data_IF_822438374368
#
_entry.id   IF_822438374368
#
_cell.length_a   1.000
_cell.length_b   1.000
_cell.length_c   1.000
_cell.angle_alpha   90.00
_cell.angle_beta   90.00
_cell.angle_gamma   90.00
#
_symmetry.space_group_name_H-M   'P 1'
#
loop_
_entity.id
_entity.type
_entity.pdbx_description
1 polymer ?
#
# COMPACT_ATOMS: atom_id res chain seq x y z
N UNK A 1 -34.87 -9.38 16.29
CA UNK A 1 -34.54 -8.00 16.03
C UNK A 1 -34.07 -7.08 16.57
N UNK A 2 -33.18 -6.96 16.78
CA UNK A 2 -32.15 -6.24 17.99
C UNK A 2 -31.02 -5.49 17.00
N UNK A 3 -32.04 -4.20 16.83
CA UNK A 3 -31.49 -2.80 16.32
C UNK A 3 -30.75 -2.15 17.33
N UNK A 4 -28.82 -2.98 16.67
CA UNK A 4 -27.76 -2.54 16.83
C UNK A 4 -27.62 -0.85 16.92
N UNK A 5 -28.44 -0.01 17.45
CA UNK A 5 -27.66 1.68 17.41
C UNK A 5 -26.56 2.12 17.68
N UNK A 6 -25.89 1.66 16.93
CA UNK A 6 -24.56 2.32 16.88
C UNK A 6 -24.49 3.97 16.86
N UNK A 7 -23.92 4.21 18.02
CA UNK A 7 -24.39 5.36 18.82
C UNK A 7 -23.01 6.31 17.81
N UNK A 8 -23.68 7.04 16.24
CA UNK A 8 -22.89 7.82 15.87
C UNK A 8 -21.75 8.90 16.59
N UNK A 9 -21.16 8.81 16.94
CA UNK A 9 -20.04 9.78 17.71
C UNK A 9 -20.12 11.41 16.84
N UNK A 10 -20.42 12.19 17.24
CA UNK A 10 -20.64 13.36 16.81
C UNK A 10 -18.96 14.14 16.11
N UNK A 11 -19.04 14.51 14.55
CA UNK A 11 -17.82 15.25 14.32
C UNK A 11 -17.30 16.03 15.71
N UNK A 12 -17.78 16.84 16.37
CA UNK A 12 -17.41 17.56 17.46
C UNK A 12 -16.84 17.00 18.39
N UNK A 13 -17.70 15.68 18.29
CA UNK A 13 -16.82 14.94 20.06
C UNK A 13 -15.78 13.89 19.51
N UNK A 14 -15.68 13.51 17.79
CA UNK A 14 -14.47 13.06 17.02
C UNK A 14 -13.08 13.85 17.49
N UNK A 15 -13.41 15.38 16.54
CA UNK A 15 -12.53 16.55 16.69
C UNK A 15 -11.46 17.00 18.43
N UNK A 16 -12.89 17.28 18.99
CA UNK A 16 -12.67 17.19 20.58
C UNK A 16 -11.24 16.11 21.29
N UNK A 17 -12.21 14.71 20.84
CA UNK A 17 -10.73 13.66 21.14
C UNK A 17 -9.73 13.84 20.65
N UNK A 18 -9.69 14.05 19.22
CA UNK A 18 -8.54 13.57 18.34
C UNK A 18 -7.77 14.80 19.01
N UNK A 19 -8.10 15.74 18.77
CA UNK A 19 -7.48 17.39 19.55
C UNK A 19 -6.39 17.09 20.55
N UNK A 20 -7.38 16.52 21.65
CA UNK A 20 -6.49 16.32 23.32
C UNK A 20 -5.77 14.98 23.10
N UNK A 21 -5.86 14.38 22.33
CA UNK A 21 -4.95 13.19 22.06
C UNK A 21 -3.98 13.58 21.06
N UNK A 22 -3.64 14.01 20.77
CA UNK A 22 -2.66 14.90 20.01
C UNK A 22 -1.61 15.56 20.68
N UNK A 23 -2.26 16.47 21.61
CA UNK A 23 -1.92 17.36 22.34
C UNK A 23 -1.14 17.05 23.78
N UNK A 24 -1.35 15.46 23.61
CA UNK A 24 -1.01 14.46 24.61
C UNK A 24 0.09 13.58 23.97
N UNK A 25 0.74 13.04 22.94
CA UNK A 25 0.87 12.20 22.07
C UNK A 25 1.66 12.56 21.00
N UNK A 26 1.71 14.01 20.38
CA UNK A 26 2.25 14.18 19.28
C UNK A 26 3.32 14.93 19.88
N UNK A 27 4.70 14.43 19.01
CA UNK A 27 5.83 15.52 19.09
C UNK A 27 6.74 14.96 17.87
N UNK A 28 6.84 16.29 17.12
CA UNK A 28 8.08 16.11 16.11
C UNK A 28 9.30 15.17 16.71
N UNK A 29 10.00 15.54 17.13
CA UNK A 29 11.03 15.03 17.89
C UNK A 29 11.34 13.60 18.25
N UNK A 30 9.97 13.08 18.14
CA UNK A 30 9.92 11.01 18.20
C UNK A 30 10.73 10.69 16.96
N UNK A 31 11.25 9.64 17.06
CA UNK A 31 11.31 9.20 15.51
C UNK A 31 10.05 8.60 14.91
N UNK A 32 10.06 8.53 13.44
CA UNK A 32 9.15 8.15 13.07
C UNK A 32 8.02 6.79 13.35
N UNK A 33 9.27 5.81 13.36
CA UNK A 33 8.75 4.67 13.81
C UNK A 33 7.68 4.85 15.40
N UNK A 34 8.50 5.25 16.49
CA UNK A 34 7.57 5.48 17.74
C UNK A 34 6.66 6.09 17.30
N UNK A 35 6.48 7.37 16.85
CA UNK A 35 5.61 7.85 16.77
C UNK A 35 4.02 7.47 16.26
N UNK A 36 4.52 6.44 15.42
CA UNK A 36 3.73 5.47 13.96
C UNK A 36 3.20 4.46 15.16
N UNK A 37 3.84 4.09 16.35
CA UNK A 37 3.65 2.78 17.35
C UNK A 37 2.24 3.64 18.37
N UNK A 38 2.25 4.69 18.77
CA UNK A 38 1.49 5.32 19.23
C UNK A 38 0.38 5.64 18.22
N UNK A 39 0.30 5.73 17.40
CA UNK A 39 -0.85 6.23 16.42
C UNK A 39 -1.56 4.94 16.26
N UNK A 40 -0.97 3.96 16.39
CA UNK A 40 -1.49 2.73 16.25
C UNK A 40 -1.97 2.34 16.94
N UNK A 41 -1.28 2.18 18.43
CA UNK A 41 -2.29 1.81 19.46
C UNK A 41 -3.35 2.72 19.75
N UNK A 42 -3.04 3.94 19.52
CA UNK A 42 -4.48 5.08 19.42
C UNK A 42 -5.45 4.75 18.99
N UNK A 43 -5.18 3.92 18.16
CA UNK A 43 -6.28 3.80 16.91
C UNK A 43 -7.09 4.28 15.64
N UNK A 44 -6.14 5.85 16.03
CA UNK A 44 -5.66 6.70 14.98
C UNK A 44 -4.88 6.62 13.18
N UNK A 45 -4.20 5.08 13.35
CA UNK A 45 -3.51 4.96 12.32
C UNK A 45 -4.39 4.40 11.17
N UNK A 46 -5.78 4.07 11.12
CA UNK A 46 -6.76 3.71 10.46
C UNK A 46 -8.08 3.94 10.46
N UNK A 47 -8.22 4.90 10.73
CA UNK A 47 -9.64 5.35 11.53
C UNK A 47 -11.23 4.53 11.14
N UNK A 48 -10.92 4.47 9.70
CA UNK A 48 -12.23 3.72 9.35
C UNK A 48 -12.08 2.24 9.39
N UNK A 49 -10.92 1.64 10.30
CA UNK A 49 -10.96 0.18 10.18
C UNK A 49 -11.49 -0.14 11.39
N UNK A 50 -11.95 -1.60 11.69
CA UNK A 50 -12.49 -2.39 12.45
C UNK A 50 -11.41 -1.60 13.92
N UNK A 51 -11.83 -1.59 15.39
CA UNK A 51 -11.21 -1.14 16.70
C UNK A 51 -10.84 -2.22 17.17
N UNK A 52 -10.88 -3.82 16.48
CA UNK A 52 -10.14 -5.09 16.71
C UNK A 52 -8.67 -4.85 15.80
N UNK A 53 -8.63 -4.01 14.95
CA UNK A 53 -7.68 -3.81 13.89
C UNK A 53 -6.99 -2.86 13.93
N UNK A 54 -6.70 -2.03 15.14
CA UNK A 54 -6.13 -0.95 14.99
C UNK A 54 -6.96 0.61 14.43
N UNK A 55 -8.47 0.64 14.32
CA UNK A 55 -8.72 1.38 13.29
C UNK A 55 -10.10 2.15 14.98
N UNK A 56 -11.08 2.83 14.57
CA UNK A 56 -12.30 3.17 15.59
C UNK A 56 -13.51 2.89 15.17
N UNK A 57 -13.54 2.15 13.42
CA UNK A 57 -15.01 1.75 12.79
C UNK A 57 -15.83 3.05 12.07
N UNK A 58 -14.81 4.04 11.83
CA UNK A 58 -15.93 5.27 11.59
C UNK A 58 -16.08 5.05 10.17
N UNK A 59 -16.74 6.22 9.75
CA UNK A 59 -17.40 6.50 8.27
C UNK A 59 -16.61 7.24 7.48
N UNK A 60 -16.83 7.18 6.36
CA UNK A 60 -16.09 8.28 5.01
C UNK A 60 -15.80 9.61 5.75
N UNK A 61 -16.75 10.26 6.48
CA UNK A 61 -16.52 11.73 6.59
C UNK A 61 -16.16 11.90 7.76
N UNK A 62 -16.12 11.15 8.97
CA UNK A 62 -15.28 10.96 10.26
C UNK A 62 -14.07 10.49 9.83
N UNK A 63 -13.33 9.81 8.46
CA UNK A 63 -12.45 9.40 8.67
C UNK A 63 -11.57 10.84 7.67
N UNK A 64 -12.70 11.31 6.73
CA UNK A 64 -12.03 12.96 6.31
C UNK A 64 -11.45 13.99 7.13
N UNK A 65 -13.27 13.93 8.46
CA UNK A 65 -12.41 14.58 9.52
C UNK A 65 -10.85 14.59 10.31
N UNK A 66 -10.61 13.80 10.64
CA UNK A 66 -9.31 13.02 11.20
C UNK A 66 -8.34 13.23 10.07
N UNK A 67 -8.12 12.74 9.01
CA UNK A 67 -7.48 13.66 8.02
C UNK A 67 -6.90 15.02 8.06
N UNK A 68 -8.40 15.88 8.31
CA UNK A 68 -8.34 17.14 8.17
C UNK A 68 -7.64 17.98 9.40
N UNK A 69 -8.29 17.43 10.43
CA UNK A 69 -7.24 17.49 12.12
C UNK A 69 -5.74 17.62 11.60
N UNK A 70 -5.65 15.98 11.31
CA UNK A 70 -3.94 15.52 11.30
C UNK A 70 -2.77 16.64 10.57
N UNK A 71 -3.46 17.21 9.22
CA UNK A 71 -3.50 18.23 8.65
C UNK A 71 -3.14 19.79 9.47
N UNK A 72 -4.15 20.21 10.27
CA UNK A 72 -4.57 21.27 10.51
C UNK A 72 -3.11 21.67 12.12
N UNK A 73 -2.96 20.29 12.49
CA UNK A 73 -1.78 19.92 13.06
C UNK A 73 -0.06 19.63 13.52
N UNK A 74 -0.55 19.25 11.90
CA UNK A 74 1.15 18.90 10.96
C UNK A 74 1.47 17.62 11.54
N UNK A 75 0.57 16.72 12.30
CA UNK A 75 1.15 15.62 12.22
C UNK A 75 0.85 14.37 11.34
N UNK A 76 2.01 13.42 11.41
CA UNK A 76 2.22 12.95 10.20
C UNK A 76 1.62 11.52 10.42
N UNK A 77 1.46 10.82 9.70
CA UNK A 77 -0.01 9.81 9.73
C UNK A 77 0.49 8.59 9.21
N UNK A 78 0.21 7.16 9.33
CA UNK A 78 0.56 5.83 9.47
C UNK A 78 1.28 5.66 7.69
N UNK A 79 1.72 4.73 7.65
CA UNK A 79 2.51 4.35 6.56
C UNK A 79 1.90 3.32 5.38
N UNK A 80 0.90 4.53 4.80
CA UNK A 80 -0.22 3.46 4.05
C UNK A 80 -0.11 4.18 2.19
N UNK A 81 0.71 3.99 1.79
CA UNK A 81 0.78 4.08 0.83
C UNK A 81 1.43 3.34 -0.36
N UNK A 82 0.86 3.49 -1.62
CA UNK A 82 1.63 2.40 -2.98
C UNK A 82 1.10 0.93 -2.07
N UNK A 83 2.02 0.04 -2.93
CA UNK A 83 1.64 -1.45 -2.38
C UNK A 83 1.75 -1.64 -1.01
N UNK A 84 1.85 -0.86 0.18
CA UNK A 84 1.73 -1.34 1.75
C UNK A 84 0.15 -1.07 1.55
N UNK A 85 -0.69 0.10 1.15
CA UNK A 85 -1.70 0.43 1.31
C UNK A 85 -2.81 -1.36 0.28
N UNK A 86 -2.48 -1.35 -0.68
CA UNK A 86 -2.79 -2.36 -0.88
C UNK A 86 -3.22 -3.70 -0.60
N UNK A 87 -1.70 -4.09 0.16
CA UNK A 87 -1.49 -5.39 1.30
C UNK A 87 -2.15 -4.67 1.88
N UNK A 88 -2.47 -4.22 2.93
CA UNK A 88 -3.10 -3.68 3.88
C UNK A 88 -4.68 -4.09 4.00
N UNK A 89 -4.67 -3.19 3.36
CA UNK A 89 -7.06 -3.25 2.79
C UNK A 89 -6.96 -4.89 2.26
N UNK A 90 -6.51 -5.18 1.46
CA UNK A 90 -6.20 -6.89 0.73
C UNK A 90 -6.14 -8.15 2.52
N UNK A 91 -5.50 -7.37 3.31
CA UNK A 91 -5.18 -8.49 4.49
C UNK A 91 -6.80 -8.10 5.26
N UNK A 92 -6.65 -7.05 5.49
CA UNK A 92 -7.87 -6.65 6.33
C UNK A 92 -9.41 -7.46 5.80
N UNK A 93 -9.73 -7.15 4.77
CA UNK A 93 -10.71 -7.80 3.86
C UNK A 93 -10.70 -9.08 3.60
N UNK A 94 -9.67 -9.95 3.52
CA UNK A 94 -9.78 -11.14 2.96
C UNK A 94 -8.81 -11.97 3.67
N UNK A 95 -7.83 -11.72 4.94
CA UNK A 95 -6.96 -12.12 6.04
C UNK A 95 -7.74 -12.86 6.96
N UNK A 96 -7.26 -14.26 7.33
CA UNK A 96 -7.76 -14.65 8.63
C UNK A 96 -6.85 -14.00 10.06
N UNK A 97 -7.88 -14.00 10.70
CA UNK A 97 -7.46 -12.63 12.32
C UNK A 97 -5.75 -13.16 12.44
N UNK A 98 -4.74 -14.39 12.28
CA UNK A 98 -3.71 -14.30 12.67
C UNK A 98 -2.90 -13.85 11.46
N UNK A 99 -3.11 -13.84 10.28
CA UNK A 99 -2.90 -13.04 8.87
C UNK A 99 -2.84 -11.22 9.01
N UNK A 100 -4.23 -10.67 9.90
CA UNK A 100 -4.56 -9.81 10.32
C UNK A 100 -3.45 -8.97 11.50
N UNK A 101 -3.40 -9.94 12.34
CA UNK A 101 -2.52 -9.77 13.42
C UNK A 101 -1.07 -9.34 13.08
N UNK A 102 -0.72 -10.52 12.14
CA UNK A 102 1.01 -10.34 12.01
C UNK A 102 1.21 -9.25 11.49
N UNK A 103 0.32 -9.30 10.16
CA UNK A 103 0.86 -8.09 8.74
C UNK A 103 0.73 -7.00 8.79
N UNK A 104 -0.59 -6.57 10.11
CA UNK A 104 -1.63 -5.26 9.72
C UNK A 104 -0.66 -4.43 10.37
N UNK A 105 -0.01 -4.72 12.28
CA UNK A 105 0.70 -3.42 12.54
C UNK A 105 1.96 -2.99 12.02
N UNK A 106 2.26 -4.40 11.29
CA UNK A 106 3.68 -3.51 10.77
C UNK A 106 3.83 -2.90 9.31
N UNK A 107 2.82 -3.01 8.98
CA UNK A 107 2.55 -2.42 7.60
C UNK A 107 1.63 -0.95 7.90
N UNK A 108 0.92 -0.74 8.90
CA UNK A 108 0.56 0.65 9.44
C UNK A 108 1.79 1.48 10.43
N UNK A 109 3.00 1.02 10.79
CA UNK A 109 3.85 1.49 11.51
C UNK A 109 5.14 1.75 10.17
N UNK A 110 4.88 0.87 9.50
CA UNK A 110 6.08 1.26 8.32
C UNK A 110 7.53 -0.06 8.61
N UNK A 111 7.20 -0.46 9.79
CA UNK A 111 8.31 -1.64 9.43
C UNK A 111 8.48 -2.92 8.42
N UNK A 112 7.89 -2.82 8.08
CA UNK A 112 7.90 -4.08 6.91
C UNK A 112 7.35 -2.84 5.22
N UNK A 113 7.91 -2.98 4.43
CA UNK A 113 7.71 -2.37 3.29
C UNK A 113 7.27 -3.52 1.77
N UNK A 114 6.53 -3.30 1.26
CA UNK A 114 5.46 -4.19 0.23
C UNK A 114 5.54 -4.12 -0.67
N UNK A 115 5.49 -4.89 -1.89
CA UNK A 115 5.35 -4.82 -3.15
C UNK A 115 4.07 -6.12 -3.79
N UNK A 116 3.79 -5.68 -5.15
CA UNK A 116 2.77 -6.19 -5.57
C UNK A 116 3.57 -7.46 -7.14
N UNK A 117 3.49 -8.22 -6.71
CA UNK A 117 4.09 -9.24 -7.86
C UNK A 117 2.68 -10.28 -8.04
N UNK A 118 1.72 -9.51 -9.49
CA UNK A 118 0.94 -10.33 -10.24
C UNK A 118 1.81 -9.90 -11.70
N UNK A 119 1.80 -9.32 -12.07
CA UNK A 119 2.15 -9.44 -13.72
C UNK A 119 3.59 -10.02 -13.95
N UNK A 120 3.39 -11.01 -15.18
CA UNK A 120 4.37 -11.39 -16.04
C UNK A 120 5.03 -10.94 -17.23
N UNK A 121 6.00 -11.98 -17.76
CA UNK A 121 6.22 -11.54 -19.08
C UNK A 121 5.12 -11.59 -20.28
N UNK A 122 4.27 -12.62 -19.76
CA UNK A 122 3.25 -13.04 -20.51
C UNK A 122 1.90 -13.14 -20.10
N UNK A 123 2.04 -12.34 -19.21
CA UNK A 123 0.73 -11.85 -18.48
C UNK A 123 0.32 -10.87 -17.90
N UNK A 124 -0.17 -10.09 -18.41
CA UNK A 124 -0.17 -8.54 -17.73
C UNK A 124 -2.00 -8.16 -18.16
N UNK A 125 -2.53 -8.13 -18.86
CA UNK A 125 -3.92 -7.84 -18.65
C UNK A 125 -4.75 -8.81 -18.69
N UNK A 126 -4.33 -10.07 -19.40
CA UNK A 126 -4.99 -11.31 -18.88
C UNK A 126 -3.99 -11.87 -17.91
N UNK A 127 -4.39 -11.38 -16.93
CA UNK A 127 -3.72 -11.81 -15.45
C UNK A 127 -4.06 -13.60 -14.85
N UNK A 128 -4.98 -13.86 -14.90
CA UNK A 128 -5.63 -15.41 -14.98
C UNK A 128 -4.87 -16.47 -15.84
N UNK A 129 -4.31 -15.51 -17.37
CA UNK A 129 -3.23 -16.47 -17.72
C UNK A 129 -2.05 -16.71 -17.24
N UNK A 130 -1.57 -16.29 -15.76
CA UNK A 130 -0.42 -16.39 -15.23
C UNK A 130 0.06 -18.15 -15.25
N UNK A 131 1.54 -17.94 -15.54
CA UNK A 131 2.33 -19.67 -15.25
C UNK A 131 3.30 -19.52 -14.14
N UNK A 132 2.93 -18.45 -13.07
CA UNK A 132 3.93 -18.96 -12.04
C UNK A 132 2.93 -19.58 -10.96
N UNK A 133 3.99 -21.21 -10.79
CA UNK A 133 3.53 -22.16 -10.39
C UNK A 133 3.64 -22.01 -8.78
N UNK A 134 2.99 -22.63 -8.09
CA UNK A 134 3.20 -22.86 -6.44
C UNK A 134 2.55 -24.94 -6.08
N UNK A 135 3.25 -25.38 -5.60
CA UNK A 135 3.41 -26.71 -5.30
C UNK A 135 3.28 -26.69 -3.97
N UNK A 136 2.81 -27.80 -3.16
CA UNK A 136 2.86 -28.28 -1.67
C UNK A 136 4.41 -28.99 -2.00
N UNK A 137 5.25 -29.17 -1.12
CA UNK A 137 6.22 -30.02 -0.93
C UNK A 137 6.58 -29.98 0.21
N UNK A 138 6.78 -31.42 1.34
CA UNK A 138 6.44 -30.80 2.78
C UNK A 138 6.06 -29.75 3.43
N UNK A 139 5.03 -29.97 3.12
CA UNK A 139 3.65 -29.13 3.97
C UNK A 139 3.94 -27.67 3.76
N UNK A 140 4.44 -27.07 3.03
CA UNK A 140 4.74 -25.88 2.33
C UNK A 140 4.70 -25.42 1.01
N UNK A 141 4.14 -24.48 0.67
CA UNK A 141 4.09 -23.98 -0.89
C UNK A 141 5.75 -23.15 -1.41
N UNK A 142 5.56 -24.28 -2.46
CA UNK A 142 7.49 -23.93 -3.33
C UNK A 142 6.78 -23.65 -4.26
N UNK A 143 7.31 -22.22 -4.74
CA UNK A 143 7.17 -21.21 -5.84
C UNK A 143 8.18 -21.27 -6.66
N UNK A 144 7.80 -21.16 -8.11
CA UNK A 144 8.62 -20.95 -8.90
C UNK A 144 7.68 -19.78 -10.46
N UNK A 145 8.32 -18.53 -10.61
CA UNK A 145 8.49 -17.70 -11.67
C UNK A 145 9.19 -16.88 -11.75
N UNK A 146 8.53 -16.13 -13.09
CA UNK A 146 9.39 -14.60 -13.52
C UNK A 146 8.21 -13.63 -13.12
N UNK A 147 8.11 -12.55 -12.31
CA UNK A 147 7.33 -11.73 -12.13
C UNK A 147 8.17 -10.14 -12.75
N UNK A 148 7.29 -9.01 -13.46
CA UNK A 148 7.71 -7.93 -13.45
C UNK A 148 7.08 -7.01 -13.52
N UNK A 149 7.62 -5.88 -13.55
CA UNK A 149 7.03 -4.14 -13.38
C UNK A 149 6.89 -3.84 -11.83
N UNK A 150 7.41 -4.75 -11.03
CA UNK A 150 7.05 -4.70 -9.59
C UNK A 150 8.08 -3.40 -9.50
N UNK A 151 7.23 -2.35 -9.03
CA UNK A 151 7.45 -1.22 -8.53
C UNK A 151 8.14 -1.47 -6.82
N UNK A 152 8.72 -0.82 -6.61
CA UNK A 152 9.88 -0.95 -5.98
C UNK A 152 10.07 -2.49 -4.56
N UNK A 153 10.03 -3.46 -5.42
CA UNK A 153 10.27 -4.91 -4.65
C UNK A 153 11.48 -4.97 -4.61
N UNK A 154 12.96 -4.29 -4.29
CA UNK A 154 14.22 -4.21 -3.90
C UNK A 154 14.22 -3.67 -2.59
N UNK A 155 13.47 -2.80 -2.53
CA UNK A 155 13.05 -2.30 -0.82
C UNK A 155 12.23 -3.18 -0.28
N UNK A 156 11.51 -3.96 -0.54
CA UNK A 156 10.24 -5.04 -0.22
C UNK A 156 11.08 -5.90 0.88
N UNK A 157 9.87 -5.79 2.40
CA UNK A 157 10.26 -7.13 2.67
C UNK A 157 9.46 -8.29 2.94
N UNK A 158 7.85 -8.19 2.08
CA UNK A 158 7.22 -8.92 2.07
C UNK A 158 6.21 -8.69 0.32
N UNK A 159 5.60 -9.60 -0.12
CA UNK A 159 5.01 -9.26 -1.51
C UNK A 159 3.61 -9.92 -1.34
N UNK A 160 2.97 -9.13 -1.97
CA UNK A 160 1.38 -9.69 -2.70
C UNK A 160 1.78 -10.85 -3.80
N UNK A 161 1.20 -12.04 -3.66
CA UNK A 161 1.91 -12.61 -4.97
C UNK A 161 0.54 -13.42 -5.49
N UNK A 162 -0.07 -13.82 -6.74
CA UNK A 162 -0.99 -14.53 -7.56
C UNK A 162 0.19 -15.41 -7.86
N UNK A 163 -0.31 -16.77 -7.61
CA UNK A 163 0.06 -18.15 -8.37
C UNK A 163 -1.06 -19.02 -8.97
N UNK A 164 -0.58 -20.32 -9.51
CA UNK A 164 -1.35 -21.33 -10.07
C UNK A 164 -0.91 -22.17 -9.04
N UNK A 165 -2.01 -22.79 -8.51
CA UNK A 165 -2.03 -23.91 -7.65
C UNK A 165 -2.78 -25.34 -8.11
N UNK A 166 -3.76 -25.04 -9.08
CA UNK A 166 -4.30 -26.05 -9.82
C UNK A 166 -3.89 -25.69 -11.33
N UNK A 167 -3.67 -26.73 -11.93
CA UNK A 167 -3.92 -26.67 -13.52
C UNK A 167 -5.11 -27.11 -14.29
N UNK A 168 -6.14 -28.12 -13.96
CA UNK A 168 -6.79 -28.78 -14.46
C UNK A 168 -7.89 -28.66 -14.28
N UNK A 169 -8.17 -27.12 -13.51
CA UNK A 169 -9.50 -26.34 -13.51
C UNK A 169 -9.13 -25.30 -14.49
N UNK A 170 -10.43 -24.27 -14.60
CA UNK A 170 -10.88 -23.51 -15.03
C UNK A 170 -9.81 -22.08 -14.44
N UNK A 171 -9.22 -21.36 -15.76
CA UNK A 171 -7.59 -20.21 -15.15
C UNK A 171 -7.93 -19.44 -14.19
N UNK A 172 -9.44 -19.17 -13.77
CA UNK A 172 -9.91 -18.04 -12.84
C UNK A 172 -9.42 -18.88 -11.21
N UNK A 173 -9.90 -20.20 -11.59
CA UNK A 173 -10.61 -21.33 -10.13
C UNK A 173 -8.88 -21.47 -9.57
N UNK A 174 -7.92 -22.09 -10.60
CA UNK A 174 -6.85 -22.60 -10.28
C UNK A 174 -5.63 -21.69 -9.60
N UNK A 175 -6.13 -20.41 -9.52
CA UNK A 175 -5.29 -19.15 -8.48
C UNK A 175 -5.42 -19.10 -7.51
N UNK A 176 -4.39 -19.01 -6.51
CA UNK A 176 -4.11 -18.86 -5.35
C UNK A 176 -3.69 -17.73 -4.95
N UNK A 177 -3.53 -17.06 -3.54
CA UNK A 177 -2.68 -15.50 -3.02
C UNK A 177 -2.13 -15.80 -1.89
N UNK A 178 -0.97 -15.40 -1.94
CA UNK A 178 0.12 -15.51 -1.10
C UNK A 178 0.48 -14.33 -0.55
N UNK A 179 1.02 -14.11 0.72
CA UNK A 179 1.84 -13.29 1.61
C UNK A 179 3.54 -14.15 1.30
N UNK A 180 4.00 -13.60 0.76
CA UNK A 180 5.45 -14.00 0.73
C UNK A 180 6.56 -12.83 1.06
N UNK A 181 7.63 -13.99 1.75
CA UNK A 181 9.10 -12.81 2.28
C UNK A 181 9.89 -13.11 1.35
N UNK A 182 10.41 -11.60 0.76
CA UNK A 182 10.71 -11.23 -0.39
C UNK A 182 12.55 -11.42 -0.04
N UNK A 183 13.04 -11.27 1.60
CA UNK A 183 13.75 -11.47 1.53
C UNK A 183 14.79 -13.23 1.73
N UNK A 184 13.81 -13.61 1.67
CA UNK A 184 14.70 -15.29 1.67
C UNK A 184 15.46 -16.05 0.40
N UNK A 185 15.92 -16.95 0.43
CA UNK A 185 16.91 -17.85 -0.20
C UNK A 185 15.85 -17.99 -1.27
N UNK A 186 16.16 -18.38 -2.75
CA UNK A 186 15.46 -18.30 -4.12
C UNK A 186 14.32 -16.93 -4.52
N UNK A 187 14.91 -16.37 -3.56
CA UNK A 187 13.89 -14.62 -4.24
C UNK A 187 15.15 -14.06 -4.46
N UNK A 188 14.97 -13.34 -5.59
CA UNK A 188 16.36 -12.67 -6.53
C UNK A 188 15.37 -11.23 -7.09
N UNK A 189 15.85 -9.95 -6.84
CA UNK A 189 15.56 -9.00 -7.39
C UNK A 189 16.10 -7.99 -8.28
N UNK A 190 15.60 -8.31 -10.16
CA UNK A 190 16.76 -7.61 -10.61
C UNK A 190 16.02 -6.14 -11.45
N UNK A 191 16.84 -4.64 -10.97
CA UNK A 191 16.01 -3.78 -11.45
C UNK A 191 15.81 -3.62 -13.44
N UNK A 192 14.93 -3.40 -13.41
CA UNK A 192 14.47 -3.19 -15.10
C UNK A 192 14.09 -1.95 -15.60
N UNK A 193 15.71 -1.86 -16.14
CA UNK A 193 15.83 -0.53 -16.66
C UNK A 193 14.79 -0.09 -17.79
N UNK A 194 14.22 0.97 -17.76
CA UNK A 194 12.99 1.68 -18.71
C UNK A 194 14.11 2.15 -19.99
N UNK A 195 12.97 2.76 -20.73
CA UNK A 195 13.30 3.40 -21.99
C UNK A 195 14.08 4.92 -21.47
N UNK A 196 13.77 5.59 -20.53
CA UNK A 196 14.31 6.50 -20.25
C UNK A 196 15.41 6.78 -19.41
N UNK A 197 15.71 5.67 -19.07
CA UNK A 197 16.78 5.35 -18.15
C UNK A 197 16.76 4.73 -16.95
N UNK A 198 15.22 5.00 -16.59
CA UNK A 198 14.78 4.67 -15.02
C UNK A 198 14.99 3.12 -14.53
N UNK A 199 14.98 2.56 -13.28
CA UNK A 199 14.99 1.64 -12.91
C UNK A 199 14.07 1.22 -11.58
N UNK A 200 13.10 1.76 -11.33
CA UNK A 200 11.46 1.89 -10.33
C UNK A 200 11.19 0.89 -10.84
N UNK A 201 10.75 0.01 -11.61
CA UNK A 201 10.59 -1.63 -11.61
C UNK A 201 11.81 -2.12 -11.81
N UNK A 202 11.24 -3.42 -11.13
CA UNK A 202 11.46 -4.59 -11.39
C UNK A 202 11.10 -6.16 -12.07
N UNK A 203 11.96 -7.06 -11.94
CA UNK A 203 11.92 -8.13 -12.34
C UNK A 203 12.10 -9.39 -10.97
N UNK A 204 10.66 -10.31 -10.78
CA UNK A 204 11.47 -10.81 -9.46
C UNK A 204 11.48 -12.10 -9.81
N UNK A 205 12.74 -12.55 -9.73
CA UNK A 205 12.78 -14.54 -9.99
C UNK A 205 12.35 -15.15 -8.70
N UNK A 206 11.89 -16.37 -8.87
CA UNK A 206 11.40 -17.17 -7.69
C UNK A 206 11.89 -18.90 -8.00
N UNK A 207 13.01 -19.27 -7.39
CA UNK A 207 13.12 -20.42 -7.94
C UNK A 207 13.54 -20.92 -6.55
N UNK A 208 12.67 -22.11 -6.19
CA UNK A 208 12.14 -22.56 -5.22
C UNK A 208 11.65 -21.63 -3.93
N UNK A 209 11.25 -20.88 -4.14
CA UNK A 209 11.01 -20.14 -3.06
C UNK A 209 9.68 -19.95 -2.14
N UNK A 210 9.79 -20.33 -0.83
CA UNK A 210 8.90 -21.25 0.10
C UNK A 210 8.08 -19.73 0.88
N UNK A 211 6.63 -20.34 0.60
CA UNK A 211 5.27 -19.57 1.41
C UNK A 211 5.50 -20.86 2.80
N UNK A 212 4.73 -20.35 3.96
CA UNK A 212 4.25 -21.02 5.21
C UNK A 212 2.69 -21.27 4.44
N UNK A 213 2.06 -22.06 4.97
CA UNK A 213 1.17 -22.81 4.68
C UNK A 213 0.25 -21.59 5.24
N UNK A 214 0.34 -20.91 6.17
CA UNK A 214 -0.58 -19.52 6.80
C UNK A 214 -0.51 -18.44 6.43
N UNK A 215 0.17 -18.30 5.38
CA UNK A 215 0.23 -17.21 4.41
C UNK A 215 -0.40 -17.32 3.22
N UNK A 216 -1.05 -18.20 2.58
CA UNK A 216 -2.16 -18.55 1.82
C UNK A 216 -3.40 -17.37 2.30
N UNK A 217 -3.61 -16.60 0.79
CA UNK A 217 -4.82 -15.52 2.11
C UNK A 217 -6.31 -16.26 1.01
N UNK A 218 -7.00 -16.12 1.81
CA UNK A 218 -8.57 -16.73 1.22
C UNK A 218 -8.60 -18.21 1.03
N UNK A 219 -7.97 -19.13 1.45
CA UNK A 219 -8.08 -20.29 0.76
C UNK A 219 -7.39 -20.73 -0.61
N UNK A 220 -6.85 -21.73 -0.79
CA UNK A 220 -6.82 -22.57 -2.03
C UNK A 220 -7.71 -22.49 -2.86
N UNK A 221 -7.58 -21.82 -4.38
CA UNK A 221 -8.08 -22.03 -5.77
C UNK A 221 -9.10 -20.33 -5.44
N UNK A 222 -9.45 -19.18 -4.20
CA UNK A 222 -9.75 -18.49 -3.72
C UNK A 222 -8.88 -17.10 -4.68
N UNK A 223 -7.92 -17.45 -5.09
CA UNK A 223 -6.86 -16.14 -5.24
C UNK A 223 -7.41 -15.52 -6.47
N UNK A 224 -8.49 -15.57 -7.02
CA UNK A 224 -8.88 -14.83 -8.45
C UNK A 224 -9.79 -13.93 -7.27
N UNK A 225 -10.68 -14.45 -6.49
CA UNK A 225 -11.57 -13.21 -5.99
C UNK A 225 -10.72 -12.50 -5.37
N UNK A 226 -10.00 -12.51 -3.99
CA UNK A 226 -8.48 -11.89 -3.41
C UNK A 226 -7.62 -10.75 -4.37
N UNK A 227 -7.26 -11.03 -5.93
CA UNK A 227 -6.65 -10.22 -6.54
C UNK A 227 -7.64 -9.04 -7.00
N UNK A 228 -8.74 -9.35 -7.77
CA UNK A 228 -9.90 -8.85 -8.16
C UNK A 228 -10.09 -7.90 -6.53
N UNK A 229 -10.14 -7.96 -5.50
CA UNK A 229 -10.44 -7.30 -4.46
C UNK A 229 -9.21 -5.92 -4.12
N UNK A 230 -7.75 -6.73 -4.44
CA UNK A 230 -7.15 -5.86 -4.10
C UNK A 230 -6.86 -4.78 -5.61
N UNK A 231 -6.91 -5.51 -6.56
CA UNK A 231 -7.26 -4.64 -8.03
C UNK A 231 -8.18 -3.40 -7.93
N UNK A 232 -9.63 -3.60 -6.61
CA UNK A 232 -10.52 -2.84 -6.52
C UNK A 232 -10.16 -1.37 -5.83
N UNK A 233 -9.00 -2.36 -4.52
CA UNK A 233 -8.73 -0.93 -3.99
C UNK A 233 -7.83 0.22 -4.70
N UNK A 234 -7.30 -0.53 -5.59
CA UNK A 234 -5.99 0.31 -6.74
C UNK A 234 -6.41 1.49 -7.45
N UNK A 235 -8.17 0.46 -7.72
CA UNK A 235 -8.69 1.40 -9.34
C UNK A 235 -9.16 2.64 -8.73
N UNK A 236 -9.06 2.67 -7.07
CA UNK A 236 -10.29 3.90 -6.16
C UNK A 236 -9.48 4.88 -5.93
N UNK A 237 -8.17 4.70 -6.21
CA UNK A 237 -6.61 5.76 -6.10
C UNK A 237 -6.23 5.54 -4.92
N UNK A 238 -5.34 6.38 -4.55
CA UNK A 238 -4.72 6.78 -2.98
C UNK A 238 -6.03 7.50 -2.27
N UNK A 239 -6.84 7.11 -1.30
CA UNK A 239 -7.49 7.77 -0.45
C UNK A 239 -6.53 8.72 -0.18
N UNK A 240 -7.02 10.00 0.47
CA UNK A 240 -6.13 11.08 0.65
C UNK A 240 -5.26 10.78 2.32
N UNK A 241 -4.13 10.39 1.78
CA UNK A 241 -3.06 9.46 2.91
C UNK A 241 -3.44 10.63 3.98
N UNK A 242 -3.41 10.62 5.10
CA UNK A 242 -2.87 11.15 6.36
C UNK A 242 -1.09 11.70 6.51
N UNK A 243 -1.22 12.51 5.28
CA UNK A 243 0.48 13.13 4.92
C UNK A 243 -0.11 14.92 5.54
N UNK A 244 -0.10 14.37 7.02
CA UNK A 244 0.17 15.93 7.87
C UNK A 244 1.65 16.58 7.09
N UNK A 245 2.30 16.68 6.62
CA UNK A 245 3.61 16.65 6.37
C UNK A 245 3.82 16.84 4.64
N UNK A 246 2.41 17.79 4.57
CA UNK A 246 2.49 18.51 3.16
C UNK A 246 2.84 20.20 3.04
N UNK A 247 3.03 20.24 2.23
CA UNK A 247 3.15 21.61 1.15
C UNK A 247 3.11 22.85 2.06
N UNK A 248 3.33 23.22 3.38
CA UNK A 248 3.90 23.93 3.73
C UNK A 248 5.15 24.66 3.24
N UNK A 249 4.76 25.93 2.91
CA UNK A 249 6.06 26.73 2.42
C UNK A 249 7.18 26.66 3.32
N UNK A 250 7.07 25.87 4.57
CA UNK A 250 8.17 25.83 5.76
C UNK A 250 8.18 24.62 6.00
N UNK A 251 9.23 24.01 5.83
CA UNK A 251 10.19 22.69 5.68
C UNK A 251 9.60 22.59 7.22
N UNK A 252 8.92 21.65 7.94
CA UNK A 252 8.95 21.40 9.24
C UNK A 252 9.84 20.36 9.55
N UNK A 253 10.28 21.03 10.88
CA UNK A 253 11.63 20.37 11.33
C UNK A 253 10.99 19.12 12.80
N UNK A 254 12.14 18.70 12.79
CA UNK A 254 12.16 17.28 13.93
C UNK A 254 12.52 16.17 13.29
N UNK A 255 12.42 14.74 14.23
CA UNK A 255 12.76 13.67 13.57
C UNK A 255 11.65 12.81 13.21
N UNK A 256 10.55 13.14 13.28
CA UNK A 256 9.27 12.46 12.67
C UNK A 256 9.60 13.06 11.39
N UNK A 257 9.41 14.06 10.90
CA UNK A 257 9.18 14.59 9.84
C UNK A 257 11.07 14.51 8.95
N UNK A 258 12.10 14.30 9.22
CA UNK A 258 13.44 13.72 8.79
C UNK A 258 13.27 12.03 8.19
N UNK A 259 12.59 11.27 9.44
CA UNK A 259 12.49 9.91 8.73
C UNK A 259 11.42 9.57 7.45
N UNK A 260 9.87 10.50 7.63
CA UNK A 260 8.94 10.42 7.18
C UNK A 260 9.72 11.23 5.52
N UNK A 261 10.49 12.10 5.63
CA UNK A 261 11.22 12.66 4.32
C UNK A 261 11.86 11.57 4.01
N UNK A 262 12.81 10.45 4.34
CA UNK A 262 13.26 9.55 3.71
C UNK A 262 12.34 8.44 3.51
N UNK A 263 11.18 8.47 4.32
CA UNK A 263 10.55 7.45 3.58
C UNK A 263 9.92 7.77 2.04
N UNK A 264 9.59 9.28 2.21
CA UNK A 264 8.77 9.80 0.93
C UNK A 264 9.96 9.67 -0.44
N UNK A 265 11.47 9.67 -0.28
CA UNK A 265 12.60 9.56 -1.13
C UNK A 265 12.52 8.27 -2.04
N UNK A 266 12.23 7.34 -0.75
CA UNK A 266 11.88 6.01 -1.39
C UNK A 266 10.90 5.81 -1.78
N UNK A 267 9.76 6.13 -1.32
CA UNK A 267 8.42 6.00 -2.79
C UNK A 267 8.40 6.95 -3.66
N UNK A 268 9.25 8.01 -4.01
CA UNK A 268 8.98 8.43 -5.11
C UNK A 268 10.37 8.46 -5.91
N UNK A 269 11.14 7.84 -5.44
CA UNK A 269 12.42 7.44 -6.12
C UNK A 269 11.99 6.96 -7.75
N UNK A 270 11.29 6.12 -7.89
CA UNK A 270 10.73 6.12 -9.38
C UNK A 270 10.56 7.59 -9.94
N UNK A 271 10.10 8.63 -9.23
CA UNK A 271 9.65 9.74 -9.93
C UNK A 271 10.89 10.50 -10.05
N UNK A 272 11.96 10.55 -8.78
CA UNK A 272 13.06 11.28 -9.21
C UNK A 272 13.60 11.64 -10.06
N UNK A 273 13.82 9.95 -11.28
CA UNK A 273 14.66 10.48 -12.48
C UNK A 273 13.77 10.77 -13.99
N UNK A 274 13.05 11.41 -13.39
CA UNK A 274 12.06 11.67 -14.48
C UNK A 274 11.49 13.01 -14.57
N UNK A 275 12.30 14.19 -14.91
CA UNK A 275 11.74 15.39 -14.68
C UNK A 275 10.36 15.75 -15.70
N UNK A 276 9.96 15.14 -16.08
CA UNK A 276 8.99 15.16 -16.65
C UNK A 276 8.24 13.88 -16.45
N UNK A 277 7.16 14.62 -15.38
CA UNK A 277 6.09 13.36 -14.58
C UNK A 277 4.99 13.60 -15.56
N UNK A 278 4.25 12.53 -15.82
CA UNK A 278 3.03 12.30 -16.29
C UNK A 278 2.22 13.64 -15.95
N UNK A 279 1.15 13.97 -17.01
CA UNK A 279 0.78 15.29 -16.81
C UNK A 279 1.40 16.49 -16.50
N UNK A 280 2.22 17.48 -16.36
CA UNK A 280 3.12 18.10 -17.02
C UNK A 280 2.40 19.45 -17.57
N UNK A 281 1.20 19.62 -17.18
CA UNK A 281 0.39 20.31 -17.63
C UNK A 281 1.25 21.92 -17.99
N UNK A 282 2.20 22.55 -17.16
CA UNK A 282 2.81 23.29 -17.04
C UNK A 282 3.79 23.51 -18.28
N UNK A 283 4.65 22.13 -18.79
CA UNK A 283 5.04 22.20 -20.07
C UNK A 283 4.29 22.89 -21.26
N UNK A 284 2.92 22.34 -20.96
CA UNK A 284 2.67 22.58 -22.35
C UNK A 284 1.71 23.83 -22.22
N UNK A 285 1.05 24.46 -21.20
CA UNK A 285 0.91 25.75 -20.65
C UNK A 285 2.24 26.58 -21.04
N UNK A 286 2.85 26.74 -20.72
CA UNK A 286 3.95 27.48 -21.05
C UNK A 286 4.47 27.22 -22.13
N UNK A 287 4.12 26.49 -23.53
CA UNK A 287 4.34 26.27 -24.54
C UNK A 287 3.62 26.90 -25.69
N UNK A 288 2.11 27.03 -24.75
CA UNK A 288 0.79 27.09 -25.09
C UNK A 288 0.35 29.03 -25.52
N UNK A 289 1.24 29.20 -24.09
CA UNK A 289 0.81 30.76 -24.01
C UNK A 289 1.85 31.32 -24.41
N UNK A 290 3.51 30.81 -24.75
CA UNK A 290 4.68 31.17 -25.97
C UNK A 290 3.88 31.27 -27.17
N UNK A 291 2.95 30.19 -27.91
CA UNK A 291 2.57 30.66 -28.92
C UNK A 291 1.42 30.96 -29.17
N UNK A 292 0.72 31.92 -28.40
CA UNK A 292 -0.60 32.15 -28.63
C UNK A 292 -1.78 30.94 -28.16
N UNK A 293 -1.63 30.12 -28.57
CA UNK A 293 -2.28 28.90 -28.24
C UNK A 293 -3.79 28.39 -27.22
N UNK A 294 -3.44 28.99 -26.26
CA UNK A 294 -4.43 28.94 -25.05
C UNK A 294 -5.44 30.11 -25.73
N UNK A 295 -5.62 30.68 -26.55
CA UNK A 295 -6.85 31.79 -27.34
C UNK A 295 -7.31 30.79 -27.91
N UNK A 296 -7.20 29.32 -28.36
CA UNK A 296 -7.83 28.72 -29.74
C UNK A 296 -9.09 27.54 -28.78
N UNK A 297 -10.32 28.09 -29.24
CA UNK A 297 -11.43 27.18 -27.98
C UNK A 297 -10.99 25.40 -27.70
N UNK A 298 -10.29 24.92 -28.33
CA UNK A 298 -9.78 23.45 -28.02
C UNK A 298 -9.04 23.23 -27.03
N UNK A 299 -8.21 24.59 -26.58
CA UNK A 299 -7.13 24.03 -25.52
C UNK A 299 -7.71 24.51 -24.41
#
# INVERSE_FOLDING_TARGET
MSTDTKSLTSNEAIRAELESWLDENWSPDRSLLAWRDILVDGGWAAPGWPSEYFGRGFDRDQVALVHEIFREKGAVGAASVGPRRLASETILAMGNDDQKRRYLRPILTGEHAWCQLFSEPGSGSDLAGLSTKAEVIDGKWVIKCQKVWNTSAHHADFGILVARTNWDIPKHQGISYFLIDMRQPGVEVRPLKQMNGHASFNEVFMTDAIVPAEDLVGGEGNGWAVATTTLSYERRGAAPTLSGASTSENPQEGLVYDGYREELKIANEPYTWYPQRQGRVDLVMSQAEATGATSYPVI
#
